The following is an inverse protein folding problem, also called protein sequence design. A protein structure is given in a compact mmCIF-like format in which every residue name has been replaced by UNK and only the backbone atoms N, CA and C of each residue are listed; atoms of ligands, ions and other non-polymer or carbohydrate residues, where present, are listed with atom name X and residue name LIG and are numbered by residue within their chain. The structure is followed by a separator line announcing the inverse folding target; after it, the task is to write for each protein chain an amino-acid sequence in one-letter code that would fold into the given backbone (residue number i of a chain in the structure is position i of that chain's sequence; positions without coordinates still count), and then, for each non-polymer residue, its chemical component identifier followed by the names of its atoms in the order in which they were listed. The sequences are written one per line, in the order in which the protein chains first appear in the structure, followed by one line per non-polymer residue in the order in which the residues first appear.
data_IF_772759958760
#
_entry.id   IF_772759958760
#
_cell.length_a   1.000
_cell.length_b   1.000
_cell.length_c   1.000
_cell.angle_alpha   90.00
_cell.angle_beta   90.00
_cell.angle_gamma   90.00
#
_symmetry.space_group_name_H-M   'P 1'
#
loop_
_entity.id
_entity.type
_entity.pdbx_description
1 polymer ?
#
# COMPACT_ATOMS: atom_id res chain seq x y z
N UNK A 1 -12.13 -26.75 7.17
CA UNK A 1 -12.57 -26.46 7.93
C UNK A 1 -14.33 -26.80 8.09
N UNK A 2 -14.59 -26.90 7.39
CA UNK A 2 -16.33 -27.29 7.34
C UNK A 2 -15.80 -28.93 7.25
N UNK A 3 -15.05 -29.66 6.88
CA UNK A 3 -14.94 -31.51 7.09
C UNK A 3 -14.50 -31.46 8.73
N UNK A 4 -13.77 -30.42 9.19
CA UNK A 4 -13.76 -30.76 10.76
C UNK A 4 -14.69 -30.21 11.68
N UNK A 5 -15.67 -29.14 11.40
CA UNK A 5 -16.09 -28.51 12.46
C UNK A 5 -17.82 -28.47 11.68
N UNK A 6 -18.20 -29.60 10.87
CA UNK A 6 -19.56 -29.27 10.32
C UNK A 6 -19.95 -28.05 9.31
N UNK A 7 -20.98 -27.73 9.03
CA UNK A 7 -21.82 -26.64 8.18
C UNK A 7 -22.26 -25.38 9.33
N UNK A 8 -22.08 -23.99 8.49
CA UNK A 8 -21.81 -23.02 9.28
C UNK A 8 -23.19 -22.77 9.99
N UNK A 9 -23.06 -22.60 11.58
CA UNK A 9 -24.82 -22.61 11.97
C UNK A 9 -25.11 -20.78 11.43
N UNK A 10 -23.88 -19.87 11.22
CA UNK A 10 -24.64 -18.69 10.84
C UNK A 10 -23.40 -18.00 10.24
N UNK A 11 -23.52 -17.59 8.99
CA UNK A 11 -22.67 -16.42 8.53
C UNK A 11 -22.96 -14.81 8.49
N UNK A 12 -21.96 -14.33 9.40
CA UNK A 12 -21.82 -13.14 9.13
C UNK A 12 -21.21 -12.61 8.45
N UNK A 13 -21.71 -11.80 7.26
CA UNK A 13 -20.54 -11.71 6.74
C UNK A 13 -20.46 -9.94 6.07
N UNK A 14 -19.51 -9.32 5.52
CA UNK A 14 -19.03 -8.60 5.10
C UNK A 14 -20.49 -7.11 5.05
N UNK A 15 -21.43 -7.84 4.00
CA UNK A 15 -22.72 -6.82 3.74
C UNK A 15 -23.66 -6.59 4.83
N UNK A 16 -23.81 -7.58 5.66
CA UNK A 16 -24.60 -7.85 7.18
C UNK A 16 -23.97 -7.00 8.04
N UNK A 17 -22.50 -6.57 8.12
CA UNK A 17 -21.80 -5.59 9.15
C UNK A 17 -22.35 -4.37 8.54
N UNK A 18 -22.27 -4.40 7.23
CA UNK A 18 -22.54 -2.39 6.88
C UNK A 18 -24.30 -2.97 6.70
N UNK A 19 -25.07 -3.21 7.01
CA UNK A 19 -25.98 -3.07 6.78
C UNK A 19 -26.55 -2.60 8.54
N UNK A 20 -25.76 -3.57 8.97
CA UNK A 20 -25.60 -3.18 11.15
C UNK A 20 -25.36 -2.11 11.27
N UNK A 21 -24.43 -1.50 10.67
CA UNK A 21 -23.72 -0.29 11.02
C UNK A 21 -22.56 -0.26 11.61
N UNK A 22 -22.16 -1.66 11.65
CA UNK A 22 -20.97 -1.97 12.80
C UNK A 22 -19.55 -2.02 11.57
N UNK A 23 -19.82 -1.97 10.24
CA UNK A 23 -18.74 -1.28 9.38
C UNK A 23 -19.40 -0.04 8.90
N UNK A 24 -17.93 0.40 7.87
CA UNK A 24 -18.26 1.56 6.56
C UNK A 24 -17.74 0.26 5.85
N UNK A 25 -18.77 0.73 4.42
CA UNK A 25 -18.58 0.02 3.40
C UNK A 25 -17.38 0.84 2.39
N UNK A 26 -16.71 -0.11 2.11
CA UNK A 26 -15.14 0.10 1.79
C UNK A 26 -15.58 0.12 -0.07
N UNK A 27 -14.98 1.23 -0.52
CA UNK A 27 -14.89 1.43 -1.92
C UNK A 27 -13.73 1.15 -2.74
N UNK A 28 -13.76 0.56 -3.65
CA UNK A 28 -12.84 -0.15 -4.39
C UNK A 28 -12.84 0.91 -5.93
N UNK A 29 -11.55 1.77 -6.38
CA UNK A 29 -11.59 2.03 -7.81
C UNK A 29 -10.06 1.66 -8.21
N UNK A 30 -10.24 1.23 -9.05
CA UNK A 30 -9.41 0.71 -10.09
C UNK A 30 -8.62 1.98 -10.99
N UNK A 31 -7.69 2.50 -10.96
CA UNK A 31 -6.86 3.57 -10.86
C UNK A 31 -5.99 2.73 -11.89
N UNK A 32 -5.95 3.31 -13.27
CA UNK A 32 -5.44 2.96 -14.48
C UNK A 32 -4.27 4.24 -14.36
N UNK A 33 -2.66 3.50 -13.89
CA UNK A 33 -1.90 4.53 -14.07
C UNK A 33 -1.25 4.29 -15.97
N UNK A 34 -1.40 5.26 -16.51
CA UNK A 34 -1.06 4.32 -17.87
C UNK A 34 0.50 4.39 -17.97
N UNK A 35 0.66 3.25 -17.56
CA UNK A 35 2.15 2.11 -17.79
C UNK A 35 2.24 2.99 -19.35
N UNK A 36 3.37 3.50 -19.86
CA UNK A 36 4.22 3.04 -21.14
C UNK A 36 4.46 1.77 -20.90
N UNK A 37 3.74 0.86 -21.22
CA UNK A 37 4.80 -0.72 -20.99
C UNK A 37 4.67 -0.93 -23.18
N UNK A 38 5.80 -1.34 -23.37
CA UNK A 38 5.68 -2.46 -24.33
C UNK A 38 4.45 -3.46 -24.52
N UNK A 39 3.59 -4.30 -25.05
CA UNK A 39 2.89 -4.98 -25.61
C UNK A 39 3.87 -6.49 -24.95
N UNK A 40 5.10 -6.44 -25.00
CA UNK A 40 6.17 -7.61 -24.08
C UNK A 40 5.76 -7.47 -22.68
N UNK A 41 5.75 -6.50 -21.95
CA UNK A 41 6.08 -5.94 -20.37
C UNK A 41 4.52 -6.32 -20.42
N UNK A 42 3.35 -6.01 -20.55
CA UNK A 42 1.82 -6.66 -20.48
C UNK A 42 1.76 -7.68 -20.64
N UNK A 43 2.56 -8.86 -21.66
CA UNK A 43 2.32 -10.09 -21.55
C UNK A 43 3.16 -11.10 -20.29
N UNK A 44 4.02 -10.11 -19.67
CA UNK A 44 5.49 -10.40 -18.40
C UNK A 44 4.13 -10.55 -17.33
N UNK A 45 3.38 -8.40 -17.26
CA UNK A 45 2.29 -8.64 -15.87
C UNK A 45 1.58 -9.51 -15.61
N UNK A 46 1.05 -9.84 -16.73
CA UNK A 46 -0.51 -10.42 -17.31
C UNK A 46 0.21 -12.31 -16.64
N UNK A 47 1.52 -12.84 -17.26
CA UNK A 47 1.79 -13.95 -17.04
C UNK A 47 1.99 -14.18 -15.33
N UNK A 48 2.53 -13.24 -14.60
CA UNK A 48 3.05 -13.31 -13.45
C UNK A 48 1.98 -13.17 -12.39
N UNK A 49 0.88 -12.55 -12.46
CA UNK A 49 -0.73 -12.53 -12.29
C UNK A 49 -1.53 -13.70 -12.75
N UNK A 50 -1.21 -14.57 -13.78
CA UNK A 50 -1.78 -15.64 -13.57
C UNK A 50 -0.89 -16.50 -12.48
N UNK A 51 0.27 -16.45 -12.50
CA UNK A 51 1.27 -17.76 -11.74
C UNK A 51 0.87 -17.41 -10.36
N UNK A 52 1.04 -16.45 -10.01
CA UNK A 52 0.18 -15.58 -8.39
C UNK A 52 -1.07 -16.28 -8.62
N UNK A 53 -1.80 -16.10 -9.69
CA UNK A 53 -3.59 -16.05 -9.14
C UNK A 53 -3.37 -18.11 -9.18
N UNK A 54 -2.63 -18.70 -9.41
CA UNK A 54 -2.65 -20.29 -8.75
C UNK A 54 -1.78 -20.92 -8.46
N UNK A 55 -1.32 -20.51 -7.08
CA UNK A 55 -0.09 -20.79 -6.63
C UNK A 55 -0.97 -20.61 -4.89
N UNK A 56 -1.76 -21.40 -4.36
CA UNK A 56 -2.24 -20.73 -2.85
C UNK A 56 -1.01 -21.15 -1.50
N UNK A 57 0.19 -21.42 -2.04
CA UNK A 57 1.29 -22.29 -0.70
C UNK A 57 2.32 -20.83 -0.48
N UNK A 58 2.66 -20.73 0.42
CA UNK A 58 4.05 -20.02 0.83
C UNK A 58 5.53 -20.67 0.80
N UNK A 59 5.21 -21.82 0.14
CA UNK A 59 6.79 -22.03 -0.13
C UNK A 59 7.64 -21.65 -1.49
N UNK A 60 5.82 -21.47 -2.73
CA UNK A 60 6.48 -20.78 -3.94
C UNK A 60 6.39 -19.20 -3.93
N UNK A 61 6.29 -18.46 -2.90
CA UNK A 61 6.70 -17.20 -2.96
C UNK A 61 7.94 -16.77 -3.14
N UNK A 62 8.96 -17.46 -2.45
CA UNK A 62 10.18 -17.58 -2.80
C UNK A 62 10.64 -17.66 -4.03
N UNK A 63 10.57 -18.76 -4.71
CA UNK A 63 10.42 -19.29 -6.04
C UNK A 63 10.05 -17.46 -6.77
N UNK A 64 8.72 -17.27 -6.50
CA UNK A 64 8.10 -16.22 -7.06
C UNK A 64 9.30 -14.98 -7.08
N UNK A 65 10.05 -14.77 -5.91
CA UNK A 65 10.38 -13.76 -5.86
C UNK A 65 11.91 -13.36 -7.18
N UNK A 66 12.44 -14.63 -7.49
CA UNK A 66 13.23 -14.14 -8.57
C UNK A 66 12.72 -14.24 -9.75
N UNK A 67 11.57 -14.74 -10.11
CA UNK A 67 10.79 -14.29 -11.46
C UNK A 67 9.93 -12.77 -11.23
N UNK A 68 9.54 -12.02 -9.96
CA UNK A 68 9.16 -10.51 -9.95
C UNK A 68 10.54 -9.81 -10.17
N UNK A 69 11.73 -10.67 -10.26
CA UNK A 69 12.62 -9.79 -11.16
C UNK A 69 12.47 -8.75 -12.48
N UNK A 70 11.18 -9.54 -12.82
CA UNK A 70 10.61 -8.63 -13.90
C UNK A 70 9.81 -7.91 -13.75
N UNK A 71 8.49 -8.11 -12.95
CA UNK A 71 8.00 -6.73 -12.11
C UNK A 71 8.59 -5.54 -12.00
N UNK A 72 9.85 -6.03 -10.51
CA UNK A 72 10.73 -4.38 -10.29
C UNK A 72 10.85 -3.93 -11.31
N UNK A 73 11.14 -4.45 -12.45
CA UNK A 73 12.08 -3.51 -13.60
C UNK A 73 10.98 -2.60 -14.39
N UNK A 74 10.04 -3.34 -14.48
CA UNK A 74 8.34 -2.43 -15.17
C UNK A 74 7.90 -1.49 -13.98
N UNK A 75 7.64 -2.18 -12.74
CA UNK A 75 7.60 -0.87 -12.01
C UNK A 75 8.47 -0.21 -11.24
N UNK A 76 9.53 0.04 -11.76
CA UNK A 76 10.88 0.78 -10.92
C UNK A 76 10.62 2.07 -12.24
N UNK A 77 10.49 2.34 -13.24
CA UNK A 77 10.72 3.28 -13.73
C UNK A 77 10.13 4.08 -14.00
N UNK A 78 10.77 5.74 -14.53
CA UNK A 78 10.80 7.00 -14.14
C UNK A 78 9.57 7.34 -13.95
N UNK A 79 9.33 7.17 -15.67
CA UNK A 79 7.82 7.31 -16.06
C UNK A 79 6.77 6.60 -15.30
N UNK A 80 6.80 5.66 -14.88
CA UNK A 80 5.82 5.00 -14.27
C UNK A 80 5.58 5.52 -12.47
N UNK A 81 6.75 5.74 -11.76
CA UNK A 81 6.61 6.93 -10.68
C UNK A 81 5.99 8.03 -10.75
N UNK A 82 6.83 9.04 -12.04
CA UNK A 82 5.87 10.37 -12.12
C UNK A 82 4.47 10.21 -12.70
N UNK A 83 4.55 9.11 -13.36
CA UNK A 83 2.73 9.02 -13.65
C UNK A 83 1.74 8.52 -12.41
N UNK A 84 2.22 7.29 -11.39
CA UNK A 84 1.98 6.93 -10.23
C UNK A 84 1.61 8.48 -9.15
N UNK A 85 2.79 9.08 -8.87
CA UNK A 85 2.72 10.08 -7.82
C UNK A 85 2.06 11.21 -8.63
N UNK A 86 1.86 11.28 -9.68
CA UNK A 86 1.30 12.75 -10.03
C UNK A 86 -0.62 12.43 -9.44
N UNK A 87 -0.98 11.09 -10.11
CA UNK A 87 -2.31 10.75 -10.12
C UNK A 87 -2.25 11.01 -8.60
N UNK A 88 -1.71 10.00 -7.82
CA UNK A 88 -1.65 10.25 -6.22
C UNK A 88 -2.05 11.63 -5.89
N UNK A 89 -1.30 12.58 -6.17
CA UNK A 89 -1.00 14.07 -5.71
C UNK A 89 -2.29 14.26 -6.17
N UNK A 90 -2.90 14.65 -7.19
CA UNK A 90 -4.26 14.81 -8.01
C UNK A 90 -5.00 14.45 -7.16
N UNK A 91 -5.61 12.84 -7.10
CA UNK A 91 -6.61 12.72 -6.32
C UNK A 91 -6.29 12.49 -4.87
N UNK A 92 -5.65 12.64 -4.42
CA UNK A 92 -5.36 13.24 -2.89
C UNK A 92 -5.99 14.13 -2.53
N UNK A 93 -5.29 15.34 -3.17
CA UNK A 93 -5.69 16.77 -3.54
C UNK A 93 -7.42 17.41 -3.48
N UNK A 94 -7.52 16.84 -4.38
CA UNK A 94 -8.55 16.90 -5.00
C UNK A 94 -10.23 16.15 -4.15
N UNK A 95 -9.87 15.27 -4.29
CA UNK A 95 -10.76 14.24 -3.32
C UNK A 95 -10.84 13.88 -1.91
N UNK A 96 -10.01 13.98 -1.49
CA UNK A 96 -9.18 13.08 0.13
C UNK A 96 -8.62 14.13 1.07
N UNK A 97 -7.70 14.73 0.84
CA UNK A 97 -7.36 15.35 1.92
C UNK A 97 -8.57 16.01 2.74
N UNK A 98 -9.46 16.54 2.58
CA UNK A 98 -10.64 17.24 3.60
C UNK A 98 -11.67 15.79 3.86
N UNK A 99 -11.15 14.37 3.82
CA UNK A 99 -12.19 13.47 4.38
C UNK A 99 -11.43 12.73 5.62
N UNK A 100 -12.43 12.96 6.61
CA UNK A 100 -11.82 12.82 8.04
C UNK A 100 -10.73 13.74 8.44
N UNK A 101 -9.81 13.04 8.68
CA UNK A 101 -8.82 13.87 9.06
C UNK A 101 -7.62 13.43 7.68
N UNK A 102 -7.92 13.55 6.58
CA UNK A 102 -6.84 13.46 5.75
C UNK A 102 -6.15 12.40 5.57
N UNK A 103 -5.86 10.95 6.55
CA UNK A 103 -4.85 10.29 6.79
C UNK A 103 -5.10 9.41 5.08
N UNK A 104 -4.07 9.24 4.97
CA UNK A 104 -3.70 8.10 3.51
C UNK A 104 -2.57 7.11 3.61
N UNK A 105 -2.68 5.85 2.94
CA UNK A 105 -1.80 5.39 3.50
C UNK A 105 -1.27 4.81 1.57
N UNK A 106 -0.15 4.68 1.37
CA UNK A 106 0.34 4.32 0.39
C UNK A 106 1.20 3.03 0.16
N UNK A 107 1.14 1.80 -0.33
CA UNK A 107 1.30 0.66 -0.28
C UNK A 107 2.50 0.09 -1.39
N UNK A 108 3.55 0.33 -1.16
CA UNK A 108 4.61 0.42 -2.44
C UNK A 108 5.21 -1.19 -2.14
N UNK A 109 5.17 -1.53 -3.71
CA UNK A 109 5.92 -2.75 -3.98
C UNK A 109 7.04 -3.29 -3.13
N UNK A 110 8.43 -2.23 -3.27
CA UNK A 110 9.63 -2.69 -2.76
C UNK A 110 9.82 -1.14 -1.98
N UNK A 111 11.50 -1.57 -1.13
CA UNK A 111 11.88 -0.07 -0.07
C UNK A 111 12.31 1.04 -1.23
N UNK A 112 13.24 0.17 -2.71
CA UNK A 112 13.26 1.32 -3.41
C UNK A 112 12.50 2.34 -4.28
N UNK A 113 11.61 1.25 -4.21
CA UNK A 113 9.89 2.54 -4.92
C UNK A 113 9.71 3.18 -4.15
N UNK A 114 9.21 2.74 -2.41
CA UNK A 114 8.82 3.50 -1.56
C UNK A 114 9.61 4.79 -1.38
N UNK A 115 10.79 4.99 -1.77
CA UNK A 115 11.79 5.75 -1.59
C UNK A 115 11.70 7.14 -2.51
N UNK A 116 11.58 6.08 -3.98
CA UNK A 116 11.28 6.69 -5.04
C UNK A 116 10.12 7.75 -5.25
N UNK A 117 9.04 7.06 -4.87
CA UNK A 117 7.72 7.53 -5.09
C UNK A 117 7.86 8.74 -3.69
N UNK A 118 8.36 8.86 -2.56
CA UNK A 118 8.72 9.60 -1.45
C UNK A 118 9.35 11.10 -1.99
N UNK A 119 10.47 10.59 -2.67
CA UNK A 119 11.15 11.79 -3.06
C UNK A 119 10.52 12.21 -4.88
N UNK A 120 9.86 11.12 -5.40
CA UNK A 120 9.04 12.74 -6.76
C UNK A 120 7.89 13.10 -5.69
N UNK A 121 6.96 12.58 -5.17
CA UNK A 121 6.37 13.39 -4.35
C UNK A 121 6.72 14.87 -3.25
N UNK A 122 7.44 14.49 -2.92
CA UNK A 122 8.27 15.59 -2.64
C UNK A 122 9.09 16.91 -3.82
N UNK A 123 9.31 16.07 -4.59
CA UNK A 123 9.51 17.08 -5.89
C UNK A 123 8.19 17.88 -6.24
N UNK A 124 7.20 17.39 -6.85
CA UNK A 124 5.84 17.62 -6.66
C UNK A 124 4.89 18.93 -5.99
N UNK A 125 5.74 18.39 -4.87
CA UNK A 125 4.89 19.43 -3.44
C UNK A 125 6.15 19.28 -2.71
N UNK A 126 6.83 20.19 -2.53
CA UNK A 126 8.01 20.44 -1.59
C UNK A 126 7.55 20.82 -0.08
N UNK A 127 5.90 21.55 -0.14
CA UNK A 127 5.43 21.58 1.36
C UNK A 127 4.99 20.71 1.75
N UNK A 128 4.49 19.42 1.22
CA UNK A 128 4.46 18.73 1.49
C UNK A 128 5.03 17.43 2.49
N UNK A 129 6.56 18.08 2.97
CA UNK A 129 7.66 17.50 3.82
C UNK A 129 7.29 17.20 5.08
N UNK A 130 6.09 17.94 5.87
CA UNK A 130 6.09 17.46 7.38
C UNK A 130 4.45 16.46 7.23
N UNK A 131 3.89 16.76 5.42
CA UNK A 131 2.67 15.82 5.48
C UNK A 131 2.80 14.29 5.04
N UNK A 132 3.97 14.10 4.67
CA UNK A 132 4.40 12.54 4.02
C UNK A 132 5.68 12.42 4.76
N UNK A 133 5.44 10.90 5.17
CA UNK A 133 6.78 10.36 5.64
C UNK A 133 6.51 8.60 5.45
N UNK A 134 7.91 8.07 4.89
CA UNK A 134 8.26 6.65 4.80
C UNK A 134 8.22 6.10 6.12
N UNK A 135 7.67 4.83 6.29
CA UNK A 135 7.70 3.45 7.38
C UNK A 135 7.97 2.03 6.78
N UNK A 136 8.88 1.64 6.89
CA UNK A 136 9.36 0.56 6.24
C UNK A 136 10.88 -0.04 7.40
N UNK A 137 11.09 -1.23 7.04
CA UNK A 137 12.29 -2.29 7.68
C UNK A 137 13.84 -1.36 7.15
N UNK A 138 14.56 -1.03 7.39
CA UNK A 138 16.23 -1.10 6.87
C UNK A 138 16.79 -1.97 7.30
N UNK A 139 17.72 -1.87 6.01
CA UNK A 139 18.50 -3.17 5.95
C UNK A 139 20.07 -2.23 6.20
N UNK A 140 21.30 -3.19 6.02
CA UNK A 140 22.38 -2.73 6.04
C UNK A 140 22.77 -2.49 4.64
N UNK A 141 22.15 -2.85 3.52
CA UNK A 141 22.74 -2.76 2.39
C UNK A 141 21.95 -1.72 1.53
N UNK A 142 20.61 -1.06 2.56
CA UNK A 142 20.23 0.09 1.98
C UNK A 142 20.83 1.44 2.12
N UNK A 143 21.07 2.69 1.18
CA UNK A 143 21.05 3.50 0.94
C UNK A 143 21.72 4.07 2.17
N UNK A 144 22.66 4.92 2.78
CA UNK A 144 22.99 5.98 4.22
C UNK A 144 21.75 6.64 3.85
N UNK A 145 21.71 7.58 3.27
CA UNK A 145 21.14 8.93 3.10
C UNK A 145 19.30 8.44 3.32
N UNK A 146 18.97 6.78 3.29
CA UNK A 146 17.44 6.82 3.82
C UNK A 146 17.51 6.74 5.09
N UNK A 147 18.06 6.41 5.83
CA UNK A 147 18.35 6.78 7.08
C UNK A 147 17.67 7.98 8.08
N UNK A 148 18.54 8.94 7.00
CA UNK A 148 17.43 10.33 7.44
C UNK A 148 16.10 10.44 7.52
N UNK A 149 15.54 9.64 6.65
CA UNK A 149 14.25 9.01 6.51
C UNK A 149 13.13 8.39 7.14
N UNK A 150 14.21 7.40 7.05
CA UNK A 150 13.34 6.23 7.36
C UNK A 150 13.65 5.84 8.70
N UNK A 151 14.53 6.41 9.10
CA UNK A 151 15.20 5.89 11.07
C UNK A 151 15.31 4.80 11.61
N UNK A 152 15.51 4.73 12.38
CA UNK A 152 15.33 3.67 13.03
C UNK A 152 13.88 2.88 14.10
N UNK A 153 14.20 1.43 14.79
CA UNK A 153 13.08 1.72 15.47
C UNK A 153 12.06 3.21 16.27
N UNK A 154 13.05 3.78 17.26
CA UNK A 154 12.13 4.83 17.73
C UNK A 154 11.52 5.77 16.87
N UNK A 155 12.16 6.21 15.63
CA UNK A 155 11.65 6.75 14.59
C UNK A 155 9.88 6.45 14.17
N UNK A 156 10.01 4.34 13.86
CA UNK A 156 9.04 4.09 13.88
C UNK A 156 7.88 4.17 14.46
N UNK A 157 8.45 4.12 15.88
CA UNK A 157 7.65 3.75 17.10
C UNK A 157 6.55 5.72 16.73
N UNK A 158 7.41 6.98 16.88
CA UNK A 158 7.72 8.33 16.51
C UNK A 158 6.54 8.22 15.34
N UNK A 159 6.68 8.30 14.30
CA UNK A 159 5.46 8.18 13.30
C UNK A 159 4.63 7.13 13.53
N UNK A 160 4.54 6.41 14.11
CA UNK A 160 2.93 5.03 14.17
C UNK A 160 2.37 6.86 15.30
N UNK A 161 2.66 7.24 16.15
CA UNK A 161 2.42 8.24 16.80
C UNK A 161 1.60 9.40 16.45
N UNK A 162 2.49 10.20 15.55
CA UNK A 162 2.24 11.34 14.73
C UNK A 162 1.21 10.71 14.16
N UNK A 163 1.31 9.68 13.18
CA UNK A 163 -0.08 9.56 11.80
C UNK A 163 -1.23 8.49 12.95
N UNK A 164 -0.98 8.27 13.87
CA UNK A 164 -2.51 8.39 15.05
C UNK A 164 -3.34 9.67 15.57
N UNK A 165 -2.24 10.52 15.50
CA UNK A 165 -2.93 11.75 16.09
C UNK A 165 -3.53 12.35 14.65
N UNK A 166 -4.70 12.83 14.70
CA UNK A 166 -5.32 13.56 13.57
C UNK A 166 -4.85 15.11 13.48
N UNK A 167 -4.53 15.35 14.45
CA UNK A 167 -4.19 16.83 14.88
C UNK A 167 -2.69 17.49 13.64
N UNK A 168 -1.99 15.88 14.21
CA UNK A 168 -0.66 16.14 13.60
C UNK A 168 -0.28 16.11 12.37
N UNK A 169 0.27 16.96 11.36
CA UNK A 169 0.55 17.27 9.73
C UNK A 169 0.68 15.94 9.26
N UNK A 170 1.55 15.01 9.97
CA UNK A 170 1.76 13.51 9.43
C UNK A 170 0.52 13.36 8.28
N UNK A 171 -0.01 13.51 7.28
CA UNK A 171 -1.42 12.91 6.71
C UNK A 171 -1.14 11.25 6.08
N UNK A 172 0.05 11.78 5.27
CA UNK A 172 0.81 10.74 4.32
C UNK A 172 1.78 9.54 4.72
N UNK A 173 1.49 8.34 4.86
CA UNK A 173 2.51 7.35 5.13
C UNK A 173 2.67 6.18 4.09
N UNK A 174 4.07 6.43 3.81
CA UNK A 174 4.52 5.17 2.34
C UNK A 174 5.13 3.74 3.63
N UNK A 175 4.56 2.74 2.95
CA UNK A 175 5.26 1.51 3.79
C UNK A 175 5.00 0.42 2.40
N UNK A 176 5.87 -0.35 2.76
CA UNK A 176 5.77 -1.76 2.31
C UNK A 176 5.09 -3.20 1.89
N UNK A 177 5.30 -2.92 4.09
CA UNK A 177 4.36 -4.55 4.18
C UNK A 177 4.29 -3.43 5.70
N UNK A 178 4.72 -2.76 6.29
CA UNK A 178 4.60 -2.18 7.54
C UNK A 178 2.95 -1.81 7.39
N UNK A 179 2.19 -1.65 9.02
CA UNK A 179 0.81 -1.36 9.11
C UNK A 179 0.00 -1.47 8.14
N UNK A 180 0.35 -2.97 7.24
CA UNK A 180 -0.84 -3.94 6.61
C UNK A 180 -1.32 -4.51 7.77
N UNK A 181 -0.89 -5.17 8.92
CA UNK A 181 -1.42 -5.96 9.74
C UNK A 181 -1.06 -5.44 11.34
N UNK A 182 -2.45 -5.49 11.99
CA UNK A 182 -2.02 -5.33 13.60
C UNK A 182 -1.79 -3.30 13.55
N UNK A 183 -2.44 -2.94 13.02
CA UNK A 183 -2.44 -1.12 13.32
C UNK A 183 -3.54 -0.84 12.82
N UNK A 184 -3.97 0.33 13.72
CA UNK A 184 -5.46 0.71 13.76
C UNK A 184 -5.30 1.96 13.56
N UNK A 185 -5.99 2.95 12.61
CA UNK A 185 -6.29 4.03 12.40
C UNK A 185 -7.43 4.24 12.14
N UNK A 186 -8.47 4.81 13.24
CA UNK A 186 -9.74 4.87 12.27
C UNK A 186 -10.13 6.23 11.91
N UNK A 187 -9.05 6.89 11.47
CA UNK A 187 -9.20 8.51 10.74
C UNK A 187 -8.78 8.18 9.10
N UNK A 188 -7.88 6.80 9.45
CA UNK A 188 -7.29 6.54 7.46
C UNK A 188 -8.46 6.13 6.65
N UNK A 189 -9.00 7.19 5.91
CA UNK A 189 -9.78 7.09 4.84
C UNK A 189 -9.47 6.94 3.34
N UNK A 190 -7.90 6.29 3.37
CA UNK A 190 -7.90 6.55 1.76
C UNK A 190 -6.86 5.54 1.99
N UNK A 191 -6.14 4.63 1.13
CA UNK A 191 -5.03 3.49 0.63
C UNK A 191 -4.91 3.20 -0.81
N UNK A 192 -4.05 3.95 -1.00
CA UNK A 192 -3.31 3.49 -2.32
C UNK A 192 -2.53 2.58 -2.77
N UNK A 193 -2.80 1.66 -3.38
CA UNK A 193 -2.29 0.16 -3.43
C UNK A 193 -1.38 0.37 -4.54
N UNK A 194 0.03 0.45 -4.43
CA UNK A 194 1.16 0.49 -5.91
C UNK A 194 1.75 -1.54 -5.33
N UNK A 195 0.99 -2.29 -5.58
CA UNK A 195 1.95 -3.59 -5.00
C UNK A 195 1.05 -4.97 -5.52
N UNK A 196 1.09 -5.97 -6.49
CA UNK A 196 0.15 -7.36 -6.42
C UNK A 196 0.02 -7.89 -4.82
N UNK A 197 -1.76 -7.59 -4.36
CA UNK A 197 -1.99 -8.36 -2.88
C UNK A 197 -3.00 -8.82 -4.22
N UNK A 198 -3.11 -10.30 -2.47
CA UNK A 198 -4.11 -11.37 -3.19
C UNK A 198 -5.08 -11.88 -1.90
N UNK A 199 -5.94 -12.32 -1.55
CA UNK A 199 -6.13 -13.60 -0.83
C UNK A 199 -6.05 -12.71 0.61
N UNK A 200 -5.75 -13.38 1.76
CA UNK A 200 -5.72 -12.56 3.35
C UNK A 200 -4.84 -11.82 2.90
N UNK A 201 -3.74 -11.09 2.64
CA UNK A 201 -3.27 -10.17 2.86
C UNK A 201 -4.16 -9.19 1.79
N UNK A 202 -4.93 -8.77 1.04
CA UNK A 202 -5.52 -8.20 0.54
C UNK A 202 -6.57 -7.60 1.33
N UNK A 203 -7.08 -8.75 1.78
CA UNK A 203 -8.19 -8.22 3.03
C UNK A 203 -7.91 -8.03 4.13
N UNK A 204 -6.54 -8.03 4.62
CA UNK A 204 -6.22 -7.74 5.67
C UNK A 204 -6.16 -6.30 5.89
N UNK A 205 -5.24 -5.97 4.32
CA UNK A 205 -4.99 -4.53 4.38
C UNK A 205 -6.33 -3.39 4.00
N UNK A 206 -7.67 -4.01 3.40
CA UNK A 206 -8.78 -3.61 3.43
C UNK A 206 -9.38 -2.78 4.16
N UNK A 207 -9.30 -3.89 5.76
CA UNK A 207 -9.64 -3.81 6.92
C UNK A 207 -9.02 -2.63 7.59
N UNK A 208 -8.01 -2.14 6.93
CA UNK A 208 -7.53 -0.77 7.55
C UNK A 208 -8.14 0.19 7.21
N UNK A 209 -8.91 0.45 6.10
CA UNK A 209 -9.68 1.05 5.84
C UNK A 209 -11.10 1.92 6.05
N UNK A 210 -11.21 2.76 6.73
CA UNK A 210 -12.42 3.23 7.77
C UNK A 210 -13.55 4.20 6.88
#
# INVERSE_FOLDING_TARGET
TREIFGDYIDVYDMTQSVEDESTKPVYYESRVVALHLDEGALGRIDAAYREFADQADEASIEKSKHDLGGLDAIFDTPETIDALCRDIVDHYENNRADVLAGKALIVAYSRPIAMKIYYKILELRPEWKEKIGVVMTMSNQDPEEWFDVCGGSTHKKEMERKFKDDDDPLKIAIVVDMWLTGFDVPSLSTMYVFKPMKGHNLMQAIARVN
#
